data_IF_855994759659
#
_entry.id   IF_855994759659
#
_cell.length_a   1.000
_cell.length_b   1.000
_cell.length_c   1.000
_cell.angle_alpha   90.00
_cell.angle_beta   90.00
_cell.angle_gamma   90.00
#
_symmetry.space_group_name_H-M   'P 1'
#
loop_
_entity.id
_entity.type
_entity.pdbx_description
1 polymer ?
#
# COMPACT_ATOMS: atom_id res chain seq x y z
N UNK A 1 0.60 4.76 24.38
CA UNK A 1 -0.32 5.32 23.39
C UNK A 1 -1.70 5.00 23.83
N UNK A 2 -2.11 5.57 24.66
CA UNK A 2 -3.91 5.43 25.20
C UNK A 2 -4.46 6.26 23.83
N UNK A 3 -4.23 7.93 23.91
CA UNK A 3 -4.81 7.95 22.56
C UNK A 3 -5.22 7.66 21.30
N UNK A 4 -4.03 7.10 20.62
CA UNK A 4 -4.16 5.94 19.41
C UNK A 4 -4.96 5.16 19.83
N UNK A 5 -5.14 3.87 20.88
CA UNK A 5 -6.51 2.87 21.27
C UNK A 5 -7.28 3.24 21.20
N UNK A 6 -8.11 4.36 21.96
CA UNK A 6 -9.31 5.03 22.34
C UNK A 6 -9.55 5.63 20.68
N UNK A 7 -8.64 6.03 19.94
CA UNK A 7 -9.05 6.44 18.48
C UNK A 7 -9.68 5.03 17.62
N UNK A 8 -8.84 4.29 17.51
CA UNK A 8 -9.26 3.33 16.89
C UNK A 8 -10.50 2.47 17.46
N UNK A 9 -10.47 2.26 18.95
CA UNK A 9 -11.90 2.04 19.32
C UNK A 9 -13.60 2.99 18.98
N UNK A 10 -13.05 3.72 18.52
CA UNK A 10 -14.03 5.07 17.63
C UNK A 10 -14.13 4.41 16.45
N UNK A 11 -13.15 3.98 15.86
CA UNK A 11 -13.16 3.60 14.09
C UNK A 11 -14.01 2.34 14.50
N UNK A 12 -13.26 1.46 15.12
CA UNK A 12 -14.23 0.22 15.30
C UNK A 12 -15.60 0.08 15.36
N UNK A 13 -16.14 1.27 16.20
CA UNK A 13 -17.42 1.19 16.84
C UNK A 13 -18.28 1.75 15.52
N UNK A 14 -17.69 3.04 14.94
CA UNK A 14 -17.92 3.45 13.89
C UNK A 14 -18.13 2.29 12.36
N UNK A 15 -17.43 1.94 12.09
CA UNK A 15 -17.37 0.65 11.23
C UNK A 15 -17.08 -0.89 11.00
N UNK A 16 -16.62 -0.79 12.14
CA UNK A 16 -16.94 -2.41 12.76
C UNK A 16 -17.51 -3.52 12.04
N UNK A 17 -19.02 -3.55 12.21
CA UNK A 17 -19.79 -4.26 11.74
C UNK A 17 -19.56 -4.63 10.43
N UNK A 18 -19.95 -3.40 9.22
CA UNK A 18 -19.78 -3.43 7.86
C UNK A 18 -18.34 -4.15 7.23
N UNK A 19 -17.05 -3.98 8.21
CA UNK A 19 -16.07 -4.46 7.97
C UNK A 19 -16.19 -6.42 8.24
N UNK A 20 -16.92 -6.64 9.13
CA UNK A 20 -17.07 -7.40 9.71
C UNK A 20 -18.31 -8.06 8.82
N UNK A 21 -19.04 -7.88 8.26
CA UNK A 21 -19.92 -8.41 6.98
C UNK A 21 -19.08 -8.57 5.91
N UNK A 22 -18.30 -7.43 5.52
CA UNK A 22 -17.68 -7.64 4.48
C UNK A 22 -16.41 -8.62 4.14
N UNK A 23 -15.85 -8.98 5.41
CA UNK A 23 -14.57 -9.13 5.50
C UNK A 23 -15.62 -11.62 5.21
N UNK A 24 -16.74 -11.29 5.97
CA UNK A 24 -17.42 -12.77 5.88
C UNK A 24 -18.20 -13.29 5.08
N UNK A 25 -18.70 -11.94 3.88
CA UNK A 25 -19.16 -12.22 2.64
C UNK A 25 -17.95 -12.69 1.57
N UNK A 26 -16.62 -12.24 2.43
CA UNK A 26 -15.63 -12.10 1.32
C UNK A 26 -15.40 -13.88 1.24
N UNK A 27 -14.70 -14.53 3.01
CA UNK A 27 -14.55 -15.84 3.27
C UNK A 27 -15.47 -16.79 2.44
N UNK A 28 -16.48 -16.45 2.33
CA UNK A 28 -18.02 -16.89 1.71
C UNK A 28 -17.48 -17.15 0.13
N UNK A 29 -17.06 -16.67 -0.49
CA UNK A 29 -16.90 -16.59 -2.34
C UNK A 29 -17.49 -15.31 -2.49
N UNK A 30 -17.65 -14.22 -2.13
CA UNK A 30 -18.47 -13.07 -2.48
C UNK A 30 -16.94 -11.98 -2.80
N UNK A 31 -17.40 -11.20 -4.01
CA UNK A 31 -16.10 -10.41 -4.24
C UNK A 31 -15.93 -9.00 -3.47
N UNK A 32 -16.35 -9.71 -2.15
CA UNK A 32 -16.28 -7.84 -1.25
C UNK A 32 -15.18 -7.35 -0.25
N UNK A 33 -14.43 -8.36 -0.22
CA UNK A 33 -13.19 -8.59 0.46
C UNK A 33 -12.13 -9.22 0.42
N UNK A 34 -10.86 -8.90 -0.14
CA UNK A 34 -9.84 -9.64 0.05
C UNK A 34 -8.50 -8.95 0.42
N UNK A 35 -7.43 -9.62 1.09
CA UNK A 35 -6.23 -9.15 1.40
C UNK A 35 -5.63 -10.21 1.25
N UNK A 36 -3.94 -9.95 0.61
CA UNK A 36 -2.55 -10.53 0.93
C UNK A 36 -1.92 -10.07 1.36
N UNK A 37 -0.92 -10.68 2.48
CA UNK A 37 0.02 -10.60 2.93
C UNK A 37 0.81 -11.25 3.19
N UNK A 38 1.95 -11.33 2.97
CA UNK A 38 3.51 -11.95 3.36
C UNK A 38 2.98 -13.36 3.13
N UNK A 39 2.42 -13.59 1.32
CA UNK A 39 2.06 -14.78 1.05
C UNK A 39 0.62 -15.43 1.83
N UNK A 40 0.13 -14.59 2.80
CA UNK A 40 -0.86 -14.92 3.11
C UNK A 40 -2.60 -14.63 2.25
N UNK A 41 -3.18 -15.05 2.27
CA UNK A 41 -4.65 -14.89 1.61
C UNK A 41 -5.92 -15.16 2.23
N UNK A 42 -6.61 -14.10 2.00
CA UNK A 42 -8.46 -13.73 3.02
C UNK A 42 -9.30 -13.29 2.10
N UNK A 43 -10.44 -14.16 1.77
CA UNK A 43 -11.38 -13.33 1.42
C UNK A 43 -11.37 -13.91 -0.70
N UNK A 44 -12.08 -13.27 -1.17
CA UNK A 44 -12.19 -13.47 -2.34
C UNK A 44 -11.82 -12.39 -3.05
N UNK A 45 -10.93 -12.11 -4.62
CA UNK A 45 -10.70 -11.33 -4.65
C UNK A 45 -11.60 -10.90 -5.93
N UNK A 46 -12.07 -9.65 -6.33
CA UNK A 46 -12.63 -8.83 -7.15
C UNK A 46 -12.00 -9.51 -8.63
N UNK A 47 -13.20 -10.23 -9.59
CA UNK A 47 -13.03 -10.42 -11.09
C UNK A 47 -11.97 -9.41 -11.62
N UNK A 48 -11.53 -8.47 -11.54
CA UNK A 48 -11.31 -7.34 -11.97
C UNK A 48 -10.89 -6.41 -11.40
N UNK A 49 -9.88 -5.87 -11.89
CA UNK A 49 -9.02 -4.81 -11.03
C UNK A 49 -9.46 -2.92 -11.70
N UNK A 50 -10.87 -3.48 -12.18
CA UNK A 50 -11.37 -1.86 -12.94
C UNK A 50 -11.38 -0.88 -12.03
N UNK A 51 -11.15 -1.11 -10.32
CA UNK A 51 -11.52 -0.33 -9.39
C UNK A 51 -10.16 0.10 -9.06
N UNK A 52 -9.34 -0.01 -9.60
CA UNK A 52 -7.70 0.45 -9.21
C UNK A 52 -7.57 1.97 -9.31
N UNK A 53 -8.06 2.72 -8.05
CA UNK A 53 -7.73 4.08 -7.73
C UNK A 53 -6.39 4.09 -8.28
N UNK A 54 -6.81 4.89 -9.45
CA UNK A 54 -5.31 5.80 -9.97
C UNK A 54 -4.75 6.63 -9.16
N UNK A 55 -4.28 6.03 -7.96
CA UNK A 55 -3.02 7.31 -7.44
C UNK A 55 -2.61 8.37 -8.21
N UNK A 56 -3.10 9.66 -7.95
CA UNK A 56 -2.38 10.61 -8.69
C UNK A 56 -0.44 10.71 -8.49
N UNK A 57 -0.16 11.23 -9.84
CA UNK A 57 1.46 10.95 -9.36
C UNK A 57 2.14 11.65 -8.49
N UNK A 58 1.43 12.61 -8.04
CA UNK A 58 1.63 13.11 -6.30
C UNK A 58 2.39 11.87 -5.68
N UNK A 59 1.41 11.11 -5.13
CA UNK A 59 1.74 10.11 -3.98
C UNK A 59 2.63 8.97 -4.39
N UNK A 60 3.36 8.79 -5.60
CA UNK A 60 4.51 8.12 -5.79
C UNK A 60 5.62 9.39 -5.64
N UNK A 61 5.46 10.72 -5.44
CA UNK A 61 6.43 11.79 -5.56
C UNK A 61 6.50 11.70 -3.92
N UNK A 62 7.35 10.37 -3.68
CA UNK A 62 7.94 10.56 -1.93
C UNK A 62 8.94 10.76 -2.30
N UNK A 63 9.69 11.94 -2.01
CA UNK A 63 11.10 12.48 -1.35
C UNK A 63 11.29 11.91 -0.43
N UNK A 64 11.69 10.80 0.09
CA UNK A 64 12.82 10.17 1.24
C UNK A 64 14.22 10.42 1.19
N UNK A 65 14.67 11.10 0.35
CA UNK A 65 16.38 11.51 0.57
C UNK A 65 16.18 12.56 -0.88
N UNK A 66 17.17 13.54 -0.03
CA UNK A 66 17.70 14.75 -1.20
C UNK A 66 17.96 14.49 -2.64
N UNK A 67 17.50 14.94 -3.58
CA UNK A 67 17.41 14.71 -4.88
C UNK A 67 16.82 13.52 -5.24
N UNK A 68 15.89 12.78 -4.91
CA UNK A 68 15.58 11.68 -5.60
C UNK A 68 13.68 11.81 -6.08
N UNK A 69 13.65 11.59 -6.94
CA UNK A 69 12.21 11.55 -7.62
C UNK A 69 11.62 10.20 -7.12
N UNK A 70 11.26 9.98 -5.95
CA UNK A 70 11.21 8.30 -5.45
C UNK A 70 10.89 7.18 -6.10
N UNK A 71 11.39 7.02 -7.70
CA UNK A 71 10.99 6.07 -8.12
C UNK A 71 11.93 4.70 -7.47
N UNK A 72 12.55 4.98 -6.58
CA UNK A 72 13.42 3.30 -6.14
C UNK A 72 12.17 2.75 -4.66
N UNK A 73 11.07 3.57 -4.54
CA UNK A 73 10.13 2.73 -3.94
C UNK A 73 9.65 1.54 -4.63
N UNK A 74 9.53 0.67 -3.29
CA UNK A 74 9.12 -0.22 -4.13
C UNK A 74 10.33 -1.55 -4.44
N UNK A 75 11.14 -0.83 -4.74
CA UNK A 75 12.63 -1.73 -5.64
C UNK A 75 13.87 -2.44 -4.29
N UNK A 76 12.97 -2.30 -3.36
CA UNK A 76 14.46 -3.01 -2.51
C UNK A 76 15.41 -2.35 -2.73
N UNK A 77 16.14 -1.53 -3.58
CA UNK A 77 16.92 -0.70 -3.99
C UNK A 77 17.09 0.72 -2.58
N UNK A 78 18.86 0.66 -2.02
CA UNK A 78 18.81 1.99 -1.02
C UNK A 78 19.17 3.21 -1.23
N UNK A 79 18.52 4.30 -1.66
CA UNK A 79 18.99 5.37 -1.44
C UNK A 79 20.85 5.66 -2.08
N UNK A 80 21.17 5.35 -1.31
CA UNK A 80 22.54 5.29 -1.30
C UNK A 80 23.05 4.60 -2.55
N UNK A 81 22.89 3.45 -2.93
CA UNK A 81 23.03 2.64 -4.04
C UNK A 81 22.68 3.18 -5.39
N UNK A 82 21.28 4.30 -4.87
CA UNK A 82 20.97 4.64 -6.53
C UNK A 82 21.88 5.99 -6.53
N UNK A 83 22.13 7.12 -5.95
CA UNK A 83 22.96 8.00 -5.93
C UNK A 83 24.22 7.86 -6.85
N UNK A 84 25.12 6.78 -5.88
CA UNK A 84 26.10 5.80 -6.93
C UNK A 84 25.96 5.29 -8.30
N UNK A 85 24.74 4.71 -8.82
CA UNK A 85 24.46 4.49 -10.52
C UNK A 85 23.84 5.74 -10.95
N UNK A 86 23.28 6.88 -10.22
CA UNK A 86 23.13 7.84 -11.43
C UNK A 86 24.45 8.69 -11.74
N UNK A 87 25.29 9.10 -10.76
CA UNK A 87 26.57 9.08 -10.84
C UNK A 87 27.13 9.04 -11.99
N UNK A 88 27.38 7.23 -12.44
CA UNK A 88 27.82 6.44 -13.03
C UNK A 88 27.00 6.43 -14.31
N UNK A 89 26.18 6.92 -14.32
CA UNK A 89 25.58 6.91 -15.57
C UNK A 89 25.93 8.23 -16.52
N UNK A 90 25.79 9.36 -15.80
CA UNK A 90 26.38 10.41 -15.92
C UNK A 90 27.77 10.44 -16.33
N UNK A 91 29.16 9.81 -16.35
CA UNK A 91 30.26 10.05 -16.28
C UNK A 91 30.05 9.22 -17.72
N UNK A 92 29.48 8.04 -18.09
CA UNK A 92 29.48 7.53 -19.43
C UNK A 92 28.63 8.35 -20.79
N UNK A 93 28.27 9.52 -20.41
CA UNK A 93 27.78 10.27 -21.28
C UNK A 93 28.67 11.28 -21.97
#
# INVERSE_FOLDING_TARGET
MPEMAAFVAKLRAAFGDSVDEAVTRGKNGEPTFYARENGRTVGTPPADHHNAWRASEDVRDLHYCDGCDGSCIGTAIRCSQRMTQAMQGQQKR
#
